data_IF_794592310003
#
_entry.id   IF_794592310003
#
_cell.length_a   1.000
_cell.length_b   1.000
_cell.length_c   1.000
_cell.angle_alpha   90.00
_cell.angle_beta   90.00
_cell.angle_gamma   90.00
#
_symmetry.space_group_name_H-M   'P 1'
#
loop_
_entity.id
_entity.type
_entity.pdbx_description
1 polymer ?
#
# COMPACT_ATOMS: atom_id res chain seq x y z
N UNK A 1 -8.90 9.53 -3.79
CA UNK A 1 -9.97 9.37 -4.60
C UNK A 1 -9.72 8.74 -6.18
N UNK A 2 -10.52 7.30 -5.96
CA UNK A 2 -10.16 6.60 -7.69
C UNK A 2 -10.62 7.44 -8.72
N UNK A 3 -12.00 8.27 -8.54
CA UNK A 3 -12.28 9.07 -9.92
C UNK A 3 -11.35 9.96 -10.57
N UNK A 4 -10.12 10.97 -9.67
CA UNK A 4 -9.36 12.05 -10.22
C UNK A 4 -8.25 11.43 -9.72
N UNK A 5 -7.59 9.72 -9.31
CA UNK A 5 -6.50 9.52 -9.54
C UNK A 5 -5.67 10.24 -8.28
N UNK A 6 -5.77 10.49 -7.32
CA UNK A 6 -5.08 11.50 -6.41
C UNK A 6 -5.19 10.48 -5.34
N UNK A 7 -4.40 10.91 -4.64
CA UNK A 7 -3.77 10.34 -2.97
C UNK A 7 -3.90 11.09 -1.94
N UNK A 8 -4.35 11.25 -0.68
CA UNK A 8 -4.77 12.66 -0.22
C UNK A 8 -4.28 12.34 1.45
N UNK A 9 -3.07 12.48 1.97
CA UNK A 9 -2.47 12.08 2.89
C UNK A 9 -2.40 13.82 3.77
N UNK A 10 -3.15 13.54 5.17
CA UNK A 10 -3.21 14.91 5.69
C UNK A 10 -1.99 14.98 5.96
N UNK A 11 -1.82 16.71 6.23
CA UNK A 11 -0.17 17.44 6.82
C UNK A 11 0.07 16.93 7.60
N UNK A 12 1.26 16.55 7.68
CA UNK A 12 2.86 16.30 8.86
C UNK A 12 2.20 16.34 10.45
N UNK A 13 1.86 17.13 10.61
CA UNK A 13 1.36 17.78 12.02
C UNK A 13 -0.09 17.25 12.41
N UNK A 14 -0.47 16.33 11.48
CA UNK A 14 -1.62 15.43 12.57
C UNK A 14 -0.85 14.29 12.71
N UNK A 15 0.04 13.89 12.60
CA UNK A 15 0.52 12.46 12.79
C UNK A 15 1.19 13.04 14.26
N UNK A 16 1.44 11.48 14.63
CA UNK A 16 2.10 11.90 16.35
C UNK A 16 3.65 11.03 15.97
N UNK A 17 3.97 10.88 14.86
CA UNK A 17 5.49 10.91 14.29
C UNK A 17 5.48 10.51 13.00
N UNK A 18 6.96 10.84 12.37
CA UNK A 18 6.95 10.61 10.88
C UNK A 18 6.95 9.29 10.23
N UNK A 19 6.82 8.00 11.77
CA UNK A 19 7.22 6.54 11.10
C UNK A 19 5.05 6.16 10.48
N UNK A 20 4.34 7.05 11.38
CA UNK A 20 2.59 7.52 11.01
C UNK A 20 2.48 7.50 9.61
N UNK A 21 3.24 9.35 9.75
CA UNK A 21 3.06 9.70 8.50
C UNK A 21 3.86 8.97 7.00
N UNK A 22 4.90 8.53 6.82
CA UNK A 22 5.40 7.53 6.00
C UNK A 22 4.54 6.49 5.83
N UNK A 23 3.56 5.71 6.50
CA UNK A 23 3.12 4.83 6.82
C UNK A 23 1.75 4.96 6.37
N UNK A 24 1.43 6.37 6.14
CA UNK A 24 -0.19 6.48 5.83
C UNK A 24 -0.31 6.70 4.49
N UNK A 25 0.45 6.77 3.45
CA UNK A 25 0.35 6.74 2.16
C UNK A 25 0.45 5.31 1.85
N UNK A 26 1.22 4.09 2.17
CA UNK A 26 0.57 3.04 1.55
C UNK A 26 -0.64 2.94 1.71
N UNK A 27 -1.16 2.76 2.17
CA UNK A 27 -3.03 2.01 2.44
C UNK A 27 -3.55 3.03 1.51
N UNK A 28 -3.44 4.36 1.23
CA UNK A 28 -3.82 5.35 0.39
C UNK A 28 -3.31 5.21 -1.02
N UNK A 29 -2.43 4.79 -1.12
CA UNK A 29 -1.44 4.76 -2.79
C UNK A 29 -1.75 3.60 -3.51
N UNK A 30 -1.42 2.43 -2.45
CA UNK A 30 -1.64 1.07 -3.57
C UNK A 30 -2.94 1.01 -3.98
N UNK A 31 -4.48 1.89 -3.30
CA UNK A 31 -4.91 1.05 -4.61
C UNK A 31 -5.32 2.04 -5.36
N UNK A 32 -4.34 3.08 -5.46
CA UNK A 32 -4.05 3.67 -6.95
C UNK A 32 -3.40 2.77 -7.79
N UNK A 33 -2.54 1.70 -7.70
CA UNK A 33 -1.77 1.09 -8.14
C UNK A 33 -2.71 -0.24 -9.22
N UNK A 34 -3.89 -0.26 -8.59
CA UNK A 34 -4.98 -1.39 -9.13
C UNK A 34 -5.97 -0.79 -10.23
N UNK A 35 -5.40 0.48 -10.62
CA UNK A 35 -6.18 1.43 -11.64
C UNK A 35 -5.92 0.55 -12.78
N UNK A 36 -6.84 0.88 -14.31
CA UNK A 36 -6.80 -0.17 -15.45
C UNK A 36 -5.46 0.62 -16.46
N UNK A 37 -5.13 1.51 -16.06
CA UNK A 37 -3.92 2.34 -17.29
C UNK A 37 -2.22 1.59 -15.94
N UNK A 38 -2.47 0.89 -14.74
CA UNK A 38 -1.70 0.34 -14.02
C UNK A 38 -1.00 -1.02 -13.73
N UNK A 39 -1.97 -2.05 -13.00
CA UNK A 39 -2.18 -3.52 -12.80
C UNK A 39 -3.34 -3.63 -13.15
N UNK A 40 -4.45 -2.87 -12.83
CA UNK A 40 -5.38 -3.63 -13.42
C UNK A 40 -6.07 -4.60 -12.66
N UNK A 41 -6.02 -4.40 -11.61
CA UNK A 41 -6.91 -4.95 -10.27
C UNK A 41 -8.14 -5.37 -10.50
N UNK A 42 -9.18 -6.15 -9.80
CA UNK A 42 -10.22 -6.21 -10.27
C UNK A 42 -10.92 -5.25 -8.62
N UNK A 43 -11.54 -4.41 -9.10
CA UNK A 43 -11.47 -3.14 -7.68
C UNK A 43 -13.05 -3.15 -8.16
N UNK A 44 -13.44 -4.32 -8.75
CA UNK A 44 -15.45 -4.36 -8.73
C UNK A 44 -16.25 -4.55 -7.51
N UNK A 45 -15.49 -5.55 -6.51
CA UNK A 45 -16.13 -5.93 -5.38
C UNK A 45 -16.52 -4.39 -4.71
N UNK A 46 -17.87 -4.37 -4.05
CA UNK A 46 -18.43 -3.85 -2.56
C UNK A 46 -18.12 -3.96 -1.19
N UNK A 47 -17.84 -3.16 -0.36
CA UNK A 47 -17.75 -3.16 1.00
C UNK A 47 -18.06 -5.23 1.58
N UNK A 48 -17.62 -5.51 2.35
CA UNK A 48 -18.05 -6.93 2.72
C UNK A 48 -18.16 -8.31 1.50
N UNK A 49 -17.72 -7.90 0.43
CA UNK A 49 -17.36 -8.98 -0.51
C UNK A 49 -16.04 -9.20 -0.39
N UNK A 50 -15.79 -11.04 -0.95
CA UNK A 50 -14.88 -11.86 -1.16
C UNK A 50 -14.08 -10.47 -2.01
N UNK A 51 -13.98 -10.15 -3.22
CA UNK A 51 -13.30 -9.11 -3.90
C UNK A 51 -13.21 -7.92 -3.37
N UNK A 52 -13.33 -7.15 -2.56
CA UNK A 52 -13.37 -6.45 -1.58
C UNK A 52 -12.50 -6.37 -0.93
N UNK A 53 -12.87 -7.52 0.39
CA UNK A 53 -11.81 -8.21 1.12
C UNK A 53 -10.20 -8.54 0.81
N UNK A 54 -10.66 -8.89 -0.53
CA UNK A 54 -8.76 -9.58 -1.59
C UNK A 54 -8.32 -8.55 -1.77
N UNK A 55 -9.10 -7.28 -2.05
CA UNK A 55 -8.26 -6.04 -2.55
C UNK A 55 -7.36 -5.32 -1.67
N UNK A 56 -8.23 -5.06 -0.43
CA UNK A 56 -7.51 -4.97 0.81
C UNK A 56 -6.41 -6.11 1.45
N UNK A 57 -6.47 -7.22 1.57
CA UNK A 57 -5.22 -7.96 1.69
C UNK A 57 -4.02 -7.36 1.21
N UNK A 58 -4.43 -7.30 -0.27
CA UNK A 58 -3.38 -6.86 -1.23
C UNK A 58 -2.91 -5.34 -1.06
N UNK A 59 -3.79 -4.77 -0.65
CA UNK A 59 -3.73 -3.28 -0.13
C UNK A 59 -2.73 -2.81 0.81
N UNK A 60 -3.12 -3.78 1.95
CA UNK A 60 -2.06 -4.06 3.55
C UNK A 60 -0.82 -4.59 3.20
N UNK A 61 -0.70 -5.72 2.72
CA UNK A 61 0.53 -6.56 2.34
C UNK A 61 1.68 -5.34 1.48
N UNK A 62 1.03 -4.38 0.37
CA UNK A 62 1.72 -3.87 -0.01
C UNK A 62 2.33 -2.39 0.71
N UNK A 63 2.03 -1.90 1.36
CA UNK A 63 1.48 -1.01 2.41
C UNK A 63 3.17 -1.47 3.28
N UNK A 64 2.81 -3.11 3.76
CA UNK A 64 3.42 -4.05 4.82
C UNK A 64 4.71 -4.26 3.62
N UNK A 65 5.07 -4.18 2.55
CA UNK A 65 6.59 -4.22 1.96
C UNK A 65 7.25 -2.78 1.55
N UNK A 66 6.37 -2.32 1.70
CA UNK A 66 7.52 -1.10 1.10
C UNK A 66 7.61 -0.11 2.98
N UNK A 67 6.57 -0.63 3.62
CA UNK A 67 7.29 -0.25 5.39
C UNK A 67 8.69 -0.55 5.38
N UNK A 68 8.99 -1.98 5.45
CA UNK A 68 9.75 -2.58 5.47
C UNK A 68 11.04 -2.50 4.69
N UNK A 69 11.00 -2.25 3.35
CA UNK A 69 12.16 -1.70 2.23
C UNK A 69 12.29 -0.34 2.87
N UNK A 70 11.91 0.60 3.58
CA UNK A 70 11.98 1.71 4.13
C UNK A 70 12.43 1.72 5.42
N UNK A 71 12.86 0.76 6.25
CA UNK A 71 13.13 0.61 7.50
C UNK A 71 12.09 0.66 8.14
N UNK A 72 10.89 1.30 8.10
CA UNK A 72 9.88 1.92 8.97
C UNK A 72 9.19 0.59 9.96
N UNK A 73 9.57 0.75 11.02
CA UNK A 73 8.74 -0.27 12.07
C UNK A 73 7.19 0.03 11.92
N UNK A 74 6.38 -1.48 11.45
CA UNK A 74 5.66 -1.71 11.52
C UNK A 74 4.98 -1.86 13.34
N UNK A 75 4.56 -0.76 14.02
CA UNK A 75 3.39 -1.26 14.88
C UNK A 75 2.30 -1.64 14.78
N UNK A 76 1.68 -2.64 15.34
CA UNK A 76 0.21 -3.36 14.96
C UNK A 76 -0.63 -2.21 15.32
N UNK A 77 -1.87 -1.42 14.57
CA UNK A 77 -3.08 -0.70 14.77
C UNK A 77 -3.77 -0.99 15.06
N UNK A 78 -4.80 -0.77 16.00
CA UNK A 78 -5.97 -1.30 16.35
C UNK A 78 -6.46 -1.04 15.28
N UNK A 79 -6.53 -0.04 14.41
CA UNK A 79 -7.52 0.35 13.12
C UNK A 79 -7.63 -0.95 12.39
N UNK A 80 -6.79 -1.71 12.08
CA UNK A 80 -6.66 -3.12 11.51
C UNK A 80 -7.34 -3.96 11.32
N UNK A 81 -7.39 -4.46 13.16
CA UNK A 81 -8.32 -5.15 13.33
C UNK A 81 -9.66 -5.51 12.84
N UNK A 82 -10.11 -4.42 12.54
CA UNK A 82 -11.45 -4.59 12.00
C UNK A 82 -11.64 -5.68 10.54
N UNK A 83 -10.82 -5.06 9.55
CA UNK A 83 -10.21 -5.98 8.64
C UNK A 83 -9.98 -6.86 8.50
N UNK A 84 -9.18 -7.62 9.56
CA UNK A 84 -8.47 -8.78 9.50
C UNK A 84 -10.23 -9.89 9.76
N UNK A 85 -11.42 -9.70 10.61
CA UNK A 85 -12.67 -10.49 10.23
C UNK A 85 -12.98 -11.06 8.99
N UNK A 86 -13.05 -10.29 8.01
CA UNK A 86 -13.37 -10.20 6.15
C UNK A 86 -12.36 -10.88 5.93
N UNK A 87 -11.34 -10.87 5.89
CA UNK A 87 -9.89 -11.78 5.39
C UNK A 87 -10.05 -12.74 5.58
N UNK A 88 -10.24 -12.98 6.72
CA UNK A 88 -9.99 -14.51 7.37
C UNK A 88 -11.43 -15.39 6.82
N UNK A 89 -12.41 -14.67 6.10
CA UNK A 89 -13.73 -15.44 5.57
C UNK A 89 -12.66 -15.80 3.66
N UNK A 90 -12.38 -15.08 3.56
CA UNK A 90 -11.59 -15.46 1.90
C UNK A 90 -10.53 -16.40 2.42
N UNK A 91 -9.49 -16.24 2.79
CA UNK A 91 -8.46 -16.96 3.67
C UNK A 91 -8.97 -18.66 3.77
N UNK A 92 -10.35 -18.31 4.73
CA UNK A 92 -10.71 -19.76 5.39
C UNK A 92 -11.37 -20.96 4.06
N UNK A 93 -11.89 -19.88 2.83
CA UNK A 93 -12.17 -20.14 1.61
C UNK A 93 -11.60 -20.79 0.88
N UNK A 94 -10.28 -20.00 0.90
CA UNK A 94 -9.26 -20.64 -0.51
C UNK A 94 -7.88 -19.94 0.61
N UNK A 95 -6.76 -21.69 0.92
CA UNK A 95 -5.88 -20.89 1.25
C UNK A 95 -4.68 -21.02 0.21
N UNK A 96 -4.88 -20.41 -0.70
CA UNK A 96 -4.55 -20.20 -1.72
C UNK A 96 -4.42 -18.61 -2.39
N UNK A 97 -5.10 -18.38 -1.18
CA UNK A 97 -5.70 -16.35 -1.44
C UNK A 97 -4.55 -15.63 -0.93
N UNK A 98 -4.13 -16.05 -0.14
CA UNK A 98 -2.46 -15.42 0.65
C UNK A 98 -1.80 -15.41 -0.23
N UNK A 99 -1.17 -16.52 -1.13
CA UNK A 99 -0.07 -16.61 -2.16
C UNK A 99 -0.66 -15.69 -3.28
N UNK A 100 -1.66 -15.45 -3.46
CA UNK A 100 -2.25 -15.02 -4.86
C UNK A 100 -2.35 -13.14 -4.55
N UNK A 101 -2.69 -12.90 -2.86
CA UNK A 101 -2.46 -11.67 -2.39
C UNK A 101 -1.26 -11.26 -2.44
N UNK A 102 -0.31 -11.93 -1.71
CA UNK A 102 1.13 -11.54 -1.81
C UNK A 102 1.89 -11.28 -3.08
N UNK A 103 1.56 -12.16 -4.06
CA UNK A 103 2.00 -12.04 -5.36
C UNK A 103 1.99 -10.65 -6.31
N UNK A 104 0.52 -9.94 -6.00
CA UNK A 104 -0.11 -9.18 -6.29
C UNK A 104 0.25 -7.99 -5.40
N UNK A 105 0.57 -7.89 -4.36
CA UNK A 105 1.12 -6.64 -3.17
C UNK A 105 2.68 -6.36 -3.59
N UNK A 106 3.40 -7.52 -3.96
CA UNK A 106 4.80 -7.30 -4.46
C UNK A 106 4.76 -6.67 -5.94
N UNK A 107 4.18 -7.03 -6.40
CA UNK A 107 4.14 -6.51 -7.85
C UNK A 107 3.36 -4.92 -7.88
N UNK A 108 2.59 -4.55 -7.23
CA UNK A 108 2.35 -3.14 -6.20
C UNK A 108 3.46 -2.05 -5.90
N UNK A 109 4.05 -3.26 -4.99
CA UNK A 109 5.15 -2.41 -4.66
C UNK A 109 6.56 -2.48 -5.32
N UNK A 110 6.64 -3.11 -6.64
CA UNK A 110 7.46 -3.11 -8.08
C UNK A 110 7.41 -2.36 -8.44
N UNK A 111 5.93 -1.77 -8.16
CA UNK A 111 5.52 -0.84 -9.24
C UNK A 111 5.74 0.65 -8.79
N UNK A 112 5.37 0.94 -7.75
CA UNK A 112 5.92 2.21 -6.59
C UNK A 112 7.08 2.41 -6.65
N UNK A 113 8.51 1.76 -6.44
CA UNK A 113 10.02 1.59 -6.56
C UNK A 113 9.61 1.94 -7.91
N UNK A 114 9.02 1.48 -8.86
CA UNK A 114 9.48 1.59 -10.16
C UNK A 114 9.32 3.36 -10.77
N UNK A 115 8.68 3.50 -9.89
CA UNK A 115 7.77 5.28 -10.21
C UNK A 115 8.86 6.07 -9.39
N UNK A 116 9.80 5.60 -8.20
CA UNK A 116 10.86 6.40 -7.50
C UNK A 116 11.96 6.81 -8.71
N UNK A 117 11.81 7.74 -9.12
CA UNK A 117 12.40 8.26 -10.74
C UNK A 117 14.35 8.52 -9.89
N UNK A 118 15.14 7.80 -10.54
CA UNK A 118 16.41 7.93 -10.47
C UNK A 118 17.23 9.39 -9.72
N UNK A 119 16.77 9.97 -9.18
CA UNK A 119 16.88 11.54 -9.33
C UNK A 119 17.62 12.10 -7.67
N UNK A 120 18.37 11.08 -6.99
CA UNK A 120 19.11 11.08 -6.13
C UNK A 120 20.73 10.82 -6.46
N UNK A 121 21.12 10.48 -7.50
CA UNK A 121 22.53 10.62 -8.05
C UNK A 121 22.87 11.97 -8.29
N UNK A 122 22.55 12.88 -7.70
CA UNK A 122 23.55 14.17 -7.96
C UNK A 122 24.75 13.83 -6.49
N UNK A 123 26.26 13.28 -6.76
CA UNK A 123 27.13 13.47 -6.02
C UNK A 123 26.59 14.61 -5.35
N UNK A 124 27.50 14.83 -4.40
CA UNK A 124 27.33 15.91 -3.35
C UNK A 124 29.17 15.93 -3.57
N UNK A 125 29.17 16.31 -4.77
CA UNK A 125 30.90 17.00 -4.98
C UNK A 125 30.64 18.14 -5.61
N UNK A 126 30.47 19.24 -5.04
CA UNK A 126 30.82 20.65 -5.22
C UNK A 126 30.89 21.72 -4.05
N UNK A 127 32.02 22.00 -4.15
CA UNK A 127 31.89 23.25 -2.85
C UNK A 127 31.21 24.24 -3.10
N UNK A 128 30.39 24.85 -1.89
CA UNK A 128 30.10 26.00 -1.71
C UNK A 128 30.87 26.96 -1.44
N UNK A 129 30.61 28.37 -2.41
CA UNK A 129 31.37 29.53 -2.65
C UNK A 129 31.06 30.17 -1.35
#
# INVERSE_FOLDING_TARGET
RPDIDTVFTPPFERFIDAARYHSCPGPETAPATGAKHRLDRDLTGRFGSDKYAMDEIIVELTSSFIMADLGIAHTPRAEHAAYIASWLTVLKNDPRAIFTAASKAQAAADWMHAQQAANYLTPLTGERP
#
